data_IF_808104101672
#
_entry.id   IF_808104101672
#
_cell.length_a   1.000
_cell.length_b   1.000
_cell.length_c   1.000
_cell.angle_alpha   90.00
_cell.angle_beta   90.00
_cell.angle_gamma   90.00
#
_symmetry.space_group_name_H-M   'P 1'
#
loop_
_entity.id
_entity.type
_entity.pdbx_description
1 polymer ?
#
# COMPACT_ATOMS: atom_id res chain seq x y z
N UNK A 1 -9.61 -13.80 -6.38
CA UNK A 1 -9.11 -15.28 -5.33
C UNK A 1 -7.83 -14.81 -6.34
N UNK A 2 -6.31 -15.52 -5.34
CA UNK A 2 -4.89 -15.34 -5.94
C UNK A 2 -4.22 -16.52 -5.57
N UNK A 3 -4.82 -17.80 -5.18
CA UNK A 3 -4.32 -18.97 -5.35
C UNK A 3 -3.41 -18.72 -3.67
N UNK A 4 -3.62 -18.26 -2.89
CA UNK A 4 -2.59 -18.10 -1.59
C UNK A 4 -3.91 -18.49 -0.63
N UNK A 5 -3.06 -18.74 0.48
CA UNK A 5 -3.52 -18.66 2.00
C UNK A 5 -4.71 -17.85 2.34
N UNK A 6 -4.52 -16.51 2.35
CA UNK A 6 -5.93 -15.95 2.45
C UNK A 6 -7.09 -16.10 1.89
N UNK A 7 -6.52 -15.68 0.60
CA UNK A 7 -8.01 -15.90 -0.81
C UNK A 7 -8.25 -16.99 -0.25
N UNK A 8 -8.21 -18.02 -0.41
CA UNK A 8 -8.62 -19.23 -0.18
C UNK A 8 -9.70 -19.38 1.06
N UNK A 9 -9.11 -19.39 2.22
CA UNK A 9 -9.47 -19.76 3.51
C UNK A 9 -10.65 -18.29 3.50
N UNK A 10 -11.10 -17.15 2.78
CA UNK A 10 -11.40 -16.41 2.78
C UNK A 10 -12.86 -17.05 2.09
N UNK A 11 -12.74 -17.21 0.64
CA UNK A 11 -13.59 -17.87 0.30
C UNK A 11 -14.10 -19.22 0.95
N UNK A 12 -13.63 -20.45 1.96
CA UNK A 12 -14.18 -21.42 2.17
C UNK A 12 -15.05 -20.60 3.43
N UNK A 13 -14.60 -19.89 3.97
CA UNK A 13 -15.17 -19.24 5.59
C UNK A 13 -16.95 -18.36 5.09
N UNK A 14 -16.79 -17.86 3.94
CA UNK A 14 -17.59 -17.50 2.87
C UNK A 14 -19.04 -18.84 2.83
N UNK A 15 -18.25 -19.48 1.95
CA UNK A 15 -19.25 -20.63 1.95
C UNK A 15 -19.81 -21.65 3.29
N UNK A 16 -18.74 -21.34 3.92
CA UNK A 16 -19.47 -21.87 5.29
C UNK A 16 -20.20 -21.28 5.95
N UNK A 17 -20.75 -19.37 5.76
CA UNK A 17 -21.52 -18.83 6.26
C UNK A 17 -22.78 -18.89 5.50
N UNK A 18 -23.08 -19.21 4.16
CA UNK A 18 -24.28 -19.73 3.51
C UNK A 18 -23.96 -19.19 2.33
N UNK A 19 -23.00 -18.31 1.67
CA UNK A 19 -22.56 -17.27 0.98
C UNK A 19 -22.87 -18.23 -0.15
N UNK A 20 -23.83 -17.68 -1.66
CA UNK A 20 -23.24 -18.09 -2.72
C UNK A 20 -22.01 -17.47 -3.59
N UNK A 21 -20.88 -17.75 -3.66
CA UNK A 21 -19.48 -17.57 -4.10
C UNK A 21 -19.25 -17.81 -5.47
N UNK A 22 -18.85 -16.68 -5.69
CA UNK A 22 -17.97 -16.71 -7.55
C UNK A 22 -16.76 -16.06 -6.83
N UNK A 23 -15.52 -16.95 -7.65
CA UNK A 23 -14.37 -16.74 -7.57
C UNK A 23 -14.00 -15.95 -8.33
N UNK A 24 -13.05 -14.65 -8.06
CA UNK A 24 -12.35 -13.71 -9.16
C UNK A 24 -11.14 -13.43 -9.08
N UNK A 25 -9.91 -13.76 -10.15
CA UNK A 25 -8.85 -13.60 -9.86
C UNK A 25 -8.32 -12.92 -11.06
N UNK A 26 -7.78 -11.28 -11.00
CA UNK A 26 -7.40 -10.44 -11.81
C UNK A 26 -5.84 -10.70 -11.99
N UNK A 27 -5.53 -10.79 -13.60
CA UNK A 27 -4.19 -10.95 -14.04
C UNK A 27 -3.63 -10.05 -14.22
N UNK A 28 -2.64 -8.93 -13.01
CA UNK A 28 -2.18 -7.81 -13.22
C UNK A 28 -1.27 -7.81 -13.90
N UNK A 29 -0.12 -8.58 -14.03
CA UNK A 29 1.36 -8.77 -14.24
C UNK A 29 1.26 -9.98 -15.18
N UNK A 30 2.44 -9.98 -16.15
CA UNK A 30 2.87 -10.96 -16.72
C UNK A 30 3.91 -11.59 -16.40
N UNK A 31 5.01 -11.40 -15.62
CA UNK A 31 6.39 -11.62 -15.44
C UNK A 31 6.53 -12.85 -14.41
N UNK A 32 7.18 -14.00 -14.60
CA UNK A 32 6.94 -14.96 -13.88
C UNK A 32 5.97 -16.24 -14.39
N UNK A 33 5.97 -17.31 -13.53
CA UNK A 33 5.18 -18.42 -14.03
C UNK A 33 3.69 -18.08 -13.05
N UNK A 34 2.75 -18.36 -13.71
CA UNK A 34 0.80 -17.93 -13.62
C UNK A 34 0.73 -19.14 -12.71
N UNK A 35 1.60 -19.66 -12.26
CA UNK A 35 1.05 -20.45 -10.80
C UNK A 35 0.20 -20.48 -9.96
N UNK A 36 0.05 -19.67 -9.87
CA UNK A 36 -1.20 -18.65 -8.57
C UNK A 36 -2.66 -18.68 -9.55
N UNK A 37 -2.75 -18.42 -10.76
CA UNK A 37 -3.73 -18.20 -11.46
C UNK A 37 -4.54 -20.04 -12.01
N UNK A 38 -3.74 -20.91 -11.96
CA UNK A 38 -3.69 -22.39 -12.05
C UNK A 38 -4.13 -23.16 -10.58
N UNK A 39 -3.46 -22.36 -9.13
CA UNK A 39 -3.95 -22.76 -7.94
C UNK A 39 -5.00 -21.90 -7.82
N UNK A 40 -5.90 -20.90 -8.06
CA UNK A 40 -6.99 -20.42 -7.79
C UNK A 40 -7.96 -20.91 -8.35
N UNK A 41 -7.85 -21.24 -9.90
CA UNK A 41 -8.90 -21.94 -10.41
C UNK A 41 -9.02 -23.11 -10.24
N UNK A 42 -7.49 -24.42 -9.71
CA UNK A 42 -7.76 -25.45 -8.88
C UNK A 42 -8.68 -25.62 -7.53
N UNK A 43 -8.60 -24.26 -6.71
CA UNK A 43 -9.20 -24.86 -5.73
C UNK A 43 -10.62 -24.30 -5.54
N UNK A 44 -10.89 -23.04 -6.73
CA UNK A 44 -12.49 -22.81 -7.11
C UNK A 44 -13.01 -24.34 -7.47
N UNK A 45 -12.18 -25.07 -8.25
CA UNK A 45 -13.05 -26.14 -8.77
C UNK A 45 -13.08 -27.37 -7.77
N UNK A 46 -12.39 -27.47 -6.61
CA UNK A 46 -12.56 -28.08 -5.55
C UNK A 46 -13.54 -28.00 -4.61
N UNK A 47 -13.44 -26.16 -4.58
CA UNK A 47 -14.70 -26.06 -3.26
C UNK A 47 -16.00 -25.91 -4.51
N UNK A 48 -16.16 -26.07 -5.46
CA UNK A 48 -17.51 -26.33 -6.39
C UNK A 48 -17.94 -24.80 -6.90
N UNK A 49 -17.17 -23.88 -7.19
CA UNK A 49 -17.75 -22.51 -7.46
C UNK A 49 -17.17 -22.06 -8.54
N UNK A 50 -18.16 -20.99 -9.14
CA UNK A 50 -18.02 -20.61 -10.65
C UNK A 50 -16.25 -20.14 -10.45
N UNK A 51 -15.29 -19.92 -10.77
CA UNK A 51 -14.28 -19.15 -11.35
C UNK A 51 -13.71 -18.39 -12.41
N UNK A 52 -13.54 -16.78 -12.63
CA UNK A 52 -13.39 -16.22 -13.01
C UNK A 52 -11.92 -15.27 -13.21
N UNK A 53 -11.58 -15.25 -14.30
CA UNK A 53 -10.18 -14.72 -14.60
C UNK A 53 -10.53 -13.77 -15.21
N UNK A 54 -9.90 -12.51 -14.79
CA UNK A 54 -10.11 -11.05 -15.36
C UNK A 54 -8.57 -10.68 -16.06
N UNK A 55 -8.61 -10.14 -17.07
CA UNK A 55 -7.56 -9.63 -17.69
C UNK A 55 -7.43 -7.80 -17.35
N UNK A 56 -6.61 -7.51 -16.63
CA UNK A 56 -6.40 -5.98 -16.06
C UNK A 56 -5.01 -5.74 -16.00
N UNK A 57 -3.91 -6.40 -17.16
CA UNK A 57 -2.86 -6.13 -17.54
C UNK A 57 -3.02 -4.63 -17.95
N UNK A 58 -3.31 -4.49 -18.92
CA UNK A 58 -2.95 -2.99 -19.58
C UNK A 58 -3.59 -1.44 -18.69
N UNK A 59 -4.80 -1.85 -17.81
CA UNK A 59 -5.54 -0.71 -17.01
C UNK A 59 -4.28 -0.98 -15.57
N UNK A 60 -3.35 -2.22 -15.43
CA UNK A 60 -2.67 -1.97 -14.15
C UNK A 60 -1.47 -1.37 -14.73
N UNK A 61 -0.89 -1.86 -15.95
CA UNK A 61 0.30 -0.98 -16.45
C UNK A 61 0.16 0.69 -16.32
N UNK A 62 -0.70 1.08 -17.14
CA UNK A 62 -1.17 2.54 -17.15
C UNK A 62 -1.40 3.38 -15.97
N UNK A 63 -2.16 2.63 -14.79
CA UNK A 63 -2.24 3.44 -13.62
C UNK A 63 -1.53 3.14 -12.56
N UNK A 64 -0.75 1.78 -12.50
CA UNK A 64 -0.07 1.82 -11.25
C UNK A 64 1.61 1.40 -11.49
N UNK A 65 1.32 1.16 -12.86
CA UNK A 65 3.48 1.05 -13.11
C UNK A 65 3.87 1.91 -13.74
N UNK A 66 3.14 2.79 -14.25
CA UNK A 66 3.15 4.23 -14.68
C UNK A 66 3.39 5.35 -13.66
N UNK A 67 2.28 5.09 -12.29
CA UNK A 67 2.30 5.73 -11.32
C UNK A 67 3.89 5.65 -10.57
N UNK A 68 3.89 4.20 -10.41
CA UNK A 68 5.43 3.80 -10.18
C UNK A 68 6.61 4.60 -10.24
N UNK A 69 6.50 4.79 -11.75
CA UNK A 69 7.50 5.31 -12.40
C UNK A 69 8.01 6.59 -12.25
N UNK A 70 6.66 7.17 -12.95
CA UNK A 70 6.28 9.07 -12.85
C UNK A 70 6.90 9.55 -11.37
N UNK A 71 6.49 8.61 -10.01
CA UNK A 71 6.71 9.51 -9.01
C UNK A 71 8.23 9.02 -8.90
N UNK A 72 8.63 7.60 -8.77
CA UNK A 72 10.41 8.32 -9.10
C UNK A 72 10.95 8.80 -9.91
N UNK A 73 10.44 9.43 -11.20
CA UNK A 73 11.24 10.34 -12.40
C UNK A 73 10.85 12.03 -11.33
N UNK A 74 9.94 11.64 -10.65
CA UNK A 74 9.15 13.28 -9.90
C UNK A 74 10.21 12.98 -8.43
N UNK A 75 11.28 12.51 -8.31
CA UNK A 75 11.91 12.35 -7.13
C UNK A 75 11.03 11.78 -5.59
N UNK A 76 9.82 11.16 -5.66
CA UNK A 76 9.55 10.65 -4.40
C UNK A 76 9.30 9.48 -4.76
N UNK A 77 8.92 8.71 -3.51
CA UNK A 77 8.45 7.32 -3.22
C UNK A 77 7.37 6.54 -3.34
N UNK A 78 7.12 6.05 -4.12
CA UNK A 78 5.94 5.58 -4.73
C UNK A 78 5.31 4.14 -3.26
N UNK A 79 4.13 4.19 -3.14
CA UNK A 79 3.26 3.17 -2.29
C UNK A 79 2.56 2.39 -3.47
N UNK A 80 2.59 1.63 -4.58
CA UNK A 80 2.02 1.13 -4.79
C UNK A 80 1.16 0.24 -4.70
N UNK A 81 0.86 -0.22 -3.84
CA UNK A 81 -0.02 -1.35 -2.79
C UNK A 81 -1.10 -0.71 -2.40
N UNK A 82 -0.82 0.67 -2.29
CA UNK A 82 -1.83 1.54 -1.59
C UNK A 82 -2.64 2.37 -2.44
N UNK A 83 -2.19 3.01 -3.55
CA UNK A 83 -2.68 3.33 -4.99
C UNK A 83 -3.32 2.36 -5.58
N UNK A 84 -3.11 1.22 -5.78
CA UNK A 84 -3.53 0.03 -6.33
C UNK A 84 -4.97 -0.62 -5.51
N UNK A 85 -4.60 -0.76 -4.32
CA UNK A 85 -6.08 -0.72 -3.44
C UNK A 85 -7.38 0.22 -3.33
N UNK A 86 -6.61 1.42 -3.45
CA UNK A 86 -8.06 2.56 -3.38
C UNK A 86 -8.22 3.42 -4.32
N UNK A 87 -8.02 2.65 -5.63
CA UNK A 87 -8.41 3.75 -7.12
C UNK A 87 -7.97 2.06 -7.90
N UNK A 88 -7.93 1.52 -7.95
CA UNK A 88 -8.00 0.13 -8.94
C UNK A 88 -8.55 -1.67 -8.54
N UNK A 89 -8.21 -1.74 -7.86
CA UNK A 89 -8.86 -3.54 -7.38
C UNK A 89 -9.85 -3.50 -6.70
N UNK A 90 -10.42 -2.52 -5.83
CA UNK A 90 -11.60 -2.53 -5.01
C UNK A 90 -12.47 -2.10 -6.44
N UNK A 91 -12.31 -1.12 -7.29
CA UNK A 91 -13.36 -0.40 -8.76
C UNK A 91 -13.68 -1.72 -9.07
N UNK A 92 -12.44 -2.40 -9.50
CA UNK A 92 -12.78 -3.46 -10.55
C UNK A 92 -13.65 -4.76 -10.14
N UNK A 93 -13.19 -4.86 -8.67
CA UNK A 93 -13.96 -6.22 -8.42
C UNK A 93 -15.24 -5.64 -7.65
N UNK A 94 -15.82 -4.42 -7.44
CA UNK A 94 -17.29 -4.25 -7.65
C UNK A 94 -18.37 -3.80 -9.11
N UNK A 95 -17.03 -3.07 -9.80
CA UNK A 95 -17.77 -3.40 -11.18
C UNK A 95 -17.84 -4.87 -12.20
N UNK A 96 -17.10 -5.98 -11.55
CA UNK A 96 -17.71 -7.39 -11.80
C UNK A 96 -18.55 -7.78 -10.61
N UNK A 97 -18.64 -7.34 -9.79
CA UNK A 97 -19.44 -7.78 -8.96
C UNK A 97 -20.88 -7.13 -9.33
N UNK A 98 -20.84 -6.05 -9.81
CA UNK A 98 -22.31 -5.17 -10.62
C UNK A 98 -23.39 -6.55 -11.42
N UNK A 99 -21.46 -6.72 -12.38
CA UNK A 99 -21.74 -7.19 -13.66
C UNK A 99 -22.46 -8.94 -13.45
N UNK A 100 -21.62 -9.14 -12.38
CA UNK A 100 -22.41 -10.72 -11.78
C UNK A 100 -23.78 -10.30 -10.90
N UNK A 101 -24.30 -9.71 -10.88
CA UNK A 101 -25.30 -9.77 -10.18
C UNK A 101 -24.91 -9.37 -8.50
N UNK A 102 -23.95 -9.61 -8.04
CA UNK A 102 -23.87 -10.09 -6.49
C UNK A 102 -23.60 -8.51 -5.64
N UNK A 103 -24.14 -8.67 -4.14
CA UNK A 103 -24.63 -7.81 -3.58
C UNK A 103 -23.11 -7.49 -2.89
N UNK A 104 -22.26 -8.40 -2.65
CA UNK A 104 -20.99 -8.35 -1.70
C UNK A 104 -19.86 -8.80 -2.35
N UNK A 105 -18.58 -7.81 -1.94
CA UNK A 105 -17.63 -8.18 -2.39
C UNK A 105 -16.43 -8.72 -1.10
N UNK A 106 -15.62 -9.51 -1.58
CA UNK A 106 -14.59 -9.83 -0.25
C UNK A 106 -13.10 -10.53 -0.74
N UNK A 107 -12.11 -10.09 0.00
CA UNK A 107 -10.51 -10.20 0.14
C UNK A 107 -10.34 -10.90 1.39
N UNK A 108 -9.31 -11.38 1.12
CA UNK A 108 -8.41 -12.02 2.54
C UNK A 108 -7.48 -11.01 3.08
N UNK A 109 -8.32 -9.85 3.26
CA UNK A 109 -7.32 -8.94 4.32
C UNK A 109 -7.28 -9.09 5.33
N UNK A 110 -6.49 -9.13 6.55
CA UNK A 110 -6.69 -9.11 7.43
C UNK A 110 -7.01 -7.74 8.44
N UNK A 111 -8.29 -7.13 8.07
CA UNK A 111 -9.13 -5.84 8.93
C UNK A 111 -10.78 -6.67 9.24
N UNK A 112 -11.31 -5.18 9.65
CA UNK A 112 -12.37 -5.34 9.81
C UNK A 112 -13.33 -4.20 9.71
N UNK A 113 -14.53 -4.50 9.60
CA UNK A 113 -15.30 -3.38 8.73
C UNK A 113 -16.19 -2.79 10.42
N UNK A 114 -16.48 -1.82 10.73
CA UNK A 114 -17.03 -1.30 11.57
C UNK A 114 -18.18 -0.55 11.29
N UNK A 115 -19.55 -0.59 11.87
CA UNK A 115 -20.39 0.78 10.95
C UNK A 115 -21.02 0.99 12.50
N UNK A 116 -20.99 2.27 12.69
CA UNK A 116 -20.86 3.31 14.10
C UNK A 116 -21.45 4.71 13.70
N UNK A 117 -22.25 5.08 14.25
CA UNK A 117 -23.10 6.35 13.80
C UNK A 117 -22.82 6.87 12.05
N UNK A 118 -23.90 5.93 11.50
CA UNK A 118 -24.09 6.19 10.30
C UNK A 118 -22.55 5.94 9.07
N UNK A 119 -21.99 5.56 9.38
CA UNK A 119 -20.26 5.39 9.14
C UNK A 119 -19.64 4.02 8.59
N UNK A 120 -18.97 3.36 8.12
CA UNK A 120 -18.44 2.37 7.55
C UNK A 120 -17.21 2.52 7.98
N UNK A 121 -16.18 2.16 8.80
CA UNK A 121 -14.70 2.64 9.34
C UNK A 121 -13.77 0.89 8.71
N UNK A 122 -12.53 1.31 8.03
CA UNK A 122 -11.97 0.31 8.44
C UNK A 122 -11.61 0.16 9.35
N UNK A 123 -11.23 -0.66 9.96
CA UNK A 123 -10.96 -1.15 11.62
C UNK A 123 -9.75 -2.52 11.43
N UNK A 124 -8.64 -1.66 12.90
CA UNK A 124 -7.52 -2.93 12.76
C UNK A 124 -7.60 -4.61 12.78
N UNK A 125 -7.39 -5.49 12.07
CA UNK A 125 -7.35 -6.75 11.85
C UNK A 125 -6.89 -7.19 13.62
N UNK A 126 -7.45 -8.53 14.21
CA UNK A 126 -6.67 -8.85 15.69
C UNK A 126 -5.39 -9.40 15.52
N UNK A 127 -5.10 -9.52 14.04
CA UNK A 127 -3.33 -10.00 14.11
C UNK A 127 -2.44 -8.97 13.46
N UNK A 128 -1.72 -8.32 15.01
CA UNK A 128 -0.81 -6.99 14.58
C UNK A 128 -0.19 -6.84 13.36
N UNK A 129 0.90 -8.38 13.46
CA UNK A 129 1.75 -8.76 12.69
C UNK A 129 1.15 -8.69 11.18
N UNK A 130 -0.19 -8.80 10.79
CA UNK A 130 -0.94 -9.01 9.77
C UNK A 130 -1.85 -8.09 9.58
N UNK A 131 -2.24 -6.94 10.06
CA UNK A 131 -3.22 -6.04 9.65
C UNK A 131 -2.68 -5.28 8.72
N UNK A 132 -3.93 -4.69 7.85
CA UNK A 132 -3.55 -4.43 6.73
C UNK A 132 -4.61 -3.21 6.64
N UNK A 133 -4.90 -2.70 7.39
CA UNK A 133 -5.68 -1.23 7.30
C UNK A 133 -5.02 -0.50 6.43
N UNK A 134 -3.88 -0.04 6.95
CA UNK A 134 -3.00 1.11 6.73
C UNK A 134 -3.09 1.14 5.07
N UNK A 135 -3.07 -0.22 4.28
CA UNK A 135 -3.51 -0.22 2.95
C UNK A 135 -4.65 0.63 2.41
N UNK A 136 -5.91 0.59 2.96
CA UNK A 136 -6.91 0.79 2.71
C UNK A 136 -8.25 2.19 2.84
N UNK A 137 -7.42 3.36 3.31
CA UNK A 137 -7.46 4.32 4.25
C UNK A 137 -8.28 5.02 2.74
N UNK A 138 -8.30 4.93 1.62
CA UNK A 138 -9.03 5.60 0.51
C UNK A 138 -10.01 5.26 -0.56
N UNK A 139 -10.87 3.61 0.43
CA UNK A 139 -12.04 2.94 0.14
C UNK A 139 -13.29 4.29 0.93
N UNK A 140 -14.34 4.69 0.28
CA UNK A 140 -15.11 4.94 -0.04
C UNK A 140 -15.99 4.21 0.99
N UNK A 141 -17.10 5.13 1.25
CA UNK A 141 -18.77 4.94 2.31
C UNK A 141 -19.40 4.09 1.41
N UNK A 142 -20.05 4.13 0.21
CA UNK A 142 -20.23 3.14 -0.94
C UNK A 142 -19.40 1.95 -0.97
N UNK A 143 -18.44 1.81 -0.64
CA UNK A 143 -17.43 0.37 -1.26
C UNK A 143 -17.27 -0.37 -0.20
N UNK A 144 -17.49 0.54 0.93
CA UNK A 144 -17.26 -0.65 2.81
C UNK A 144 -18.73 -0.70 2.92
N UNK A 145 -19.85 -0.14 2.52
CA UNK A 145 -20.84 -1.03 3.33
C UNK A 145 -21.17 -2.10 2.01
N UNK A 146 -20.42 -2.68 0.87
CA UNK A 146 -20.11 -3.79 0.09
C UNK A 146 -19.32 -4.65 0.52
N UNK A 147 -18.37 -4.44 1.33
CA UNK A 147 -17.01 -5.09 1.37
C UNK A 147 -17.18 -5.63 2.71
N UNK A 148 -16.90 -7.28 2.55
CA UNK A 148 -16.95 -8.23 3.64
C UNK A 148 -15.44 -8.62 3.41
N UNK A 149 -14.61 -8.81 5.25
CA UNK A 149 -13.35 -9.24 5.11
C UNK A 149 -12.82 -10.46 6.29
N UNK A 150 -13.36 -11.57 5.58
CA UNK A 150 -13.19 -12.62 6.28
C UNK A 150 -12.29 -12.89 7.57
N UNK A 151 -11.52 -12.62 7.00
CA UNK A 151 -9.99 -12.96 8.16
C UNK A 151 -9.63 -11.48 9.20
N UNK A 152 -10.67 -10.59 9.08
CA UNK A 152 -9.99 -9.55 10.56
C UNK A 152 -9.85 -10.04 11.84
N UNK A 153 -11.12 -11.19 12.11
CA UNK A 153 -11.00 -11.66 13.43
C UNK A 153 -9.80 -12.72 13.86
N UNK A 154 -9.23 -13.27 12.77
CA UNK A 154 -7.82 -14.36 12.47
C UNK A 154 -6.83 -14.10 13.14
N UNK A 155 -5.90 -15.05 13.62
CA UNK A 155 -4.28 -14.61 13.55
C UNK A 155 -4.16 -15.30 12.47
N UNK A 156 -3.35 -14.81 11.71
CA UNK A 156 -2.38 -15.98 10.09
C UNK A 156 -2.23 -17.77 10.74
N UNK A 157 -1.91 -17.81 11.75
CA UNK A 157 -2.03 -19.23 12.51
C UNK A 157 -2.83 -20.15 12.63
N UNK A 158 -4.08 -19.09 12.84
CA UNK A 158 -5.51 -19.63 12.87
C UNK A 158 -5.89 -19.65 11.25
N UNK A 159 -5.42 -19.00 10.44
CA UNK A 159 -6.18 -19.50 8.87
C UNK A 159 -5.48 -20.17 8.37
N UNK A 160 -3.94 -20.77 8.77
CA UNK A 160 -3.15 -21.64 8.36
C UNK A 160 -3.54 -23.03 8.58
N UNK A 161 -4.22 -23.09 10.19
CA UNK A 161 -5.08 -24.34 10.55
C UNK A 161 -5.60 -24.38 9.66
N UNK A 162 -6.91 -23.72 9.96
CA UNK A 162 -8.35 -23.97 9.21
C UNK A 162 -8.03 -24.80 7.66
N UNK A 163 -6.89 -23.88 6.59
CA UNK A 163 -7.07 -24.53 5.26
C UNK A 163 -6.21 -25.79 5.62
N UNK A 164 -5.02 -26.41 6.44
CA UNK A 164 -4.98 -27.74 6.84
C UNK A 164 -5.86 -28.65 7.29
N UNK A 165 -6.57 -28.26 8.10
CA UNK A 165 -7.50 -28.83 8.92
C UNK A 165 -8.95 -29.50 7.80
N UNK A 166 -9.42 -28.76 6.85
CA UNK A 166 -10.13 -28.85 5.74
C UNK A 166 -9.32 -29.60 4.58
N UNK A 167 -8.52 -30.27 4.50
CA UNK A 167 -7.71 -30.53 3.95
C UNK A 167 -6.50 -30.03 2.69
N UNK A 168 -6.53 -28.84 2.89
CA UNK A 168 -6.09 -27.66 1.58
C UNK A 168 -4.57 -27.43 2.46
N UNK A 169 -3.69 -28.74 2.61
CA UNK A 169 -2.04 -28.57 2.90
C UNK A 169 -1.29 -27.45 1.81
N UNK A 170 -1.53 -27.81 0.87
CA UNK A 170 -0.42 -26.90 -0.15
C UNK A 170 -0.97 -25.62 0.52
N UNK A 171 -2.06 -25.28 0.31
CA UNK A 171 -2.90 -24.07 0.63
C UNK A 171 -1.88 -23.21 1.71
N UNK A 172 -2.07 -23.91 3.06
CA UNK A 172 -1.49 -24.00 4.52
C UNK A 172 -0.20 -23.37 4.30
N UNK A 173 0.73 -24.11 3.40
CA UNK A 173 2.54 -24.20 3.32
C UNK A 173 2.95 -22.86 2.60
N UNK A 174 2.13 -22.21 1.80
CA UNK A 174 2.53 -21.05 0.57
C UNK A 174 3.10 -19.87 1.98
N UNK A 175 4.09 -19.54 1.13
CA UNK A 175 4.68 -18.38 1.47
C UNK A 175 3.72 -17.20 1.15
N UNK A 176 4.08 -16.15 2.24
CA UNK A 176 3.32 -14.36 2.15
C UNK A 176 3.71 -14.22 0.70
N UNK A 177 3.18 -13.39 -0.45
CA UNK A 177 4.48 -12.42 -1.24
C UNK A 177 4.34 -11.23 -0.24
N UNK A 178 6.03 -10.90 -0.49
CA UNK A 178 6.75 -9.46 -0.14
C UNK A 178 6.73 -8.60 -1.22
N UNK A 179 6.84 -7.28 -1.09
CA UNK A 179 6.72 -6.66 -2.15
C UNK A 179 5.70 -6.23 -3.06
N UNK A 180 5.81 -5.52 -4.36
CA UNK A 180 4.50 -4.84 -5.28
C UNK A 180 4.81 -6.15 -6.06
N UNK A 181 3.59 -6.23 -6.26
CA UNK A 181 3.44 -7.43 -7.35
C UNK A 181 4.45 -7.86 -8.68
N UNK A 182 4.30 -6.73 -9.13
CA UNK A 182 5.25 -6.65 -10.63
C UNK A 182 6.40 -6.34 -10.09
N UNK A 183 7.43 -5.89 -8.76
CA UNK A 183 8.54 -5.78 -8.66
C UNK A 183 8.90 -6.18 -7.27
N UNK A 184 9.37 -7.19 -7.06
CA UNK A 184 10.00 -8.01 -6.00
C UNK A 184 11.34 -7.41 -5.32
N UNK A 185 11.43 -7.36 -4.50
CA UNK A 185 13.55 -7.09 -4.37
C UNK A 185 13.68 -5.42 -4.31
N UNK A 186 14.45 -5.54 -5.38
CA UNK A 186 15.43 -4.33 -5.54
C UNK A 186 14.50 -3.37 -6.57
N UNK A 187 14.01 -2.24 -6.23
CA UNK A 187 13.08 -1.66 -7.42
C UNK A 187 14.03 -1.20 -8.51
N UNK A 188 14.90 -0.96 -8.24
CA UNK A 188 16.34 -0.03 -9.23
C UNK A 188 16.19 -0.91 -10.56
N UNK A 189 16.59 -2.12 -10.55
CA UNK A 189 16.52 -3.19 -12.38
C UNK A 189 15.65 -2.56 -12.79
N UNK A 190 14.10 -2.87 -12.19
CA UNK A 190 13.00 -2.66 -12.36
C UNK A 190 12.39 -0.86 -13.18
N UNK A 191 12.79 -0.39 -12.94
CA UNK A 191 13.42 1.35 -13.36
C UNK A 191 13.87 1.56 -14.56
N UNK A 192 14.96 0.62 -14.30
CA UNK A 192 16.01 0.97 -15.47
C UNK A 192 16.01 -0.11 -16.85
N UNK A 193 14.78 -0.24 -16.15
CA UNK A 193 14.21 -1.78 -17.79
C UNK A 193 12.91 -0.79 -18.25
N UNK A 194 11.86 -0.57 -17.32
CA UNK A 194 10.81 0.24 -18.12
C UNK A 194 10.63 1.43 -18.19
N UNK A 195 11.87 2.12 -17.51
CA UNK A 195 11.65 3.91 -17.41
C UNK A 195 11.76 3.69 -19.25
N UNK A 196 10.73 4.99 -20.59
CA UNK A 196 11.15 4.88 -21.49
C UNK A 196 12.58 5.76 -21.63
N UNK A 197 13.62 5.29 -22.54
CA UNK A 197 14.36 6.28 -22.45
C UNK A 197 15.46 6.60 -21.19
N UNK A 198 15.87 5.34 -20.91
CA UNK A 198 16.52 5.70 -18.94
C UNK A 198 17.82 6.64 -19.29
N UNK A 199 18.50 6.71 -20.00
CA UNK A 199 19.26 7.46 -20.06
C UNK A 199 19.45 9.10 -19.88
N UNK A 200 18.00 9.38 -20.46
CA UNK A 200 17.76 10.52 -20.00
C UNK A 200 16.95 10.98 -18.32
N UNK A 201 16.89 10.20 -17.79
CA UNK A 201 16.34 9.98 -15.93
C UNK A 201 17.49 9.20 -15.44
N UNK A 202 18.47 8.35 -16.07
CA UNK A 202 18.88 7.91 -14.83
C UNK A 202 20.13 8.15 -15.09
N UNK A 203 21.12 9.09 -15.06
CA UNK A 203 22.29 9.55 -15.12
C UNK A 203 23.19 9.99 -14.18
N UNK A 204 24.37 9.89 -14.34
CA UNK A 204 25.51 10.68 -12.84
C UNK A 204 25.05 12.04 -12.56
N UNK A 205 24.60 12.19 -11.55
CA UNK A 205 24.21 13.62 -10.62
C UNK A 205 25.48 13.82 -9.69
N UNK A 206 25.05 14.69 -8.53
CA UNK A 206 25.47 14.74 -7.34
C UNK A 206 24.94 14.73 -5.79
N UNK A 207 25.93 13.82 -4.76
CA UNK A 207 25.82 13.94 -3.94
C UNK A 207 26.01 15.45 -3.23
N UNK A 208 25.13 16.45 -2.84
CA UNK A 208 25.88 17.37 -1.98
C UNK A 208 24.78 17.02 -0.67
N UNK A 209 25.75 18.11 0.55
CA UNK A 209 25.13 19.02 1.86
C UNK A 209 24.35 19.38 1.89
N UNK A 210 23.79 19.92 3.29
CA UNK A 210 22.91 20.87 3.04
C UNK A 210 23.32 22.22 2.85
N UNK A 211 24.77 22.42 2.53
CA UNK A 211 24.69 23.96 2.38
C UNK A 211 25.06 23.57 0.93
N UNK A 212 24.69 22.80 0.17
CA UNK A 212 25.03 22.45 -1.83
C UNK A 212 26.75 21.93 -1.99
N UNK A 213 27.03 21.97 -0.82
CA UNK A 213 28.65 21.45 -1.16
C UNK A 213 29.10 19.82 -1.74
N UNK A 214 29.42 19.61 -2.94
CA UNK A 214 29.33 18.29 -3.49
C UNK A 214 30.34 17.64 -2.75
N UNK A 215 29.59 16.33 -2.24
CA UNK A 215 30.28 15.33 -1.65
C UNK A 215 30.64 14.31 -2.68
N UNK A 216 30.22 13.73 -3.68
CA UNK A 216 30.58 12.65 -5.08
C UNK A 216 29.37 12.48 -5.31
N UNK A 217 29.84 11.73 -6.68
CA UNK A 217 29.24 11.43 -7.92
C UNK A 217 27.50 10.09 -7.33
N UNK A 218 26.71 10.33 -7.76
CA UNK A 218 25.92 9.26 -7.65
C UNK A 218 25.20 8.71 -8.96
N UNK A 219 24.57 7.46 -9.54
CA UNK A 219 24.30 6.78 -10.87
C UNK A 219 22.79 7.86 -11.60
N UNK A 220 22.17 8.18 -10.43
CA UNK A 220 20.68 8.74 -11.20
C UNK A 220 19.88 9.03 -9.69
N UNK A 221 19.19 10.28 -9.19
CA UNK A 221 18.74 10.73 -8.45
C UNK A 221 17.39 9.56 -8.48
N UNK A 222 16.83 8.87 -9.29
CA UNK A 222 15.24 7.51 -9.04
C UNK A 222 15.86 6.97 -8.16
N UNK A 223 17.26 6.36 -8.02
CA UNK A 223 17.40 5.44 -7.31
C UNK A 223 17.89 5.46 -6.20
N UNK A 224 17.52 6.72 -5.56
CA UNK A 224 17.39 6.89 -4.37
C UNK A 224 16.18 7.16 -3.74
N UNK A 225 15.99 7.41 -2.18
CA UNK A 225 14.61 7.25 -1.61
C UNK A 225 15.31 7.72 -0.11
N UNK A 226 14.26 9.05 0.07
CA UNK A 226 14.21 9.92 1.04
C UNK A 226 14.11 8.69 2.72
N UNK A 227 15.62 8.81 3.52
CA UNK A 227 15.61 8.01 4.40
C UNK A 227 16.65 6.97 4.43
N UNK A 228 16.82 6.55 3.33
CA UNK A 228 17.95 5.33 2.82
C UNK A 228 19.49 5.69 3.50
N UNK A 229 19.73 4.86 3.96
CA UNK A 229 21.27 4.87 4.56
C UNK A 229 22.16 3.94 4.23
N UNK A 230 21.81 2.97 3.56
CA UNK A 230 22.66 1.86 2.58
C UNK A 230 22.98 2.48 0.92
N UNK A 231 23.85 1.78 0.60
CA UNK A 231 24.11 2.07 -0.74
C UNK A 231 24.22 3.34 -1.18
N UNK A 232 24.80 4.21 -0.20
CA UNK A 232 25.48 5.68 -0.52
C UNK A 232 27.03 5.29 -0.19
N UNK A 233 27.16 6.48 -0.83
CA UNK A 233 28.86 6.94 -0.91
C UNK A 233 29.45 6.63 0.97
N UNK A 234 31.17 6.14 0.59
CA UNK A 234 31.43 6.14 1.94
C UNK A 234 31.85 7.13 2.70
N UNK A 235 30.73 7.73 3.64
CA UNK A 235 31.78 9.17 4.22
C UNK A 235 32.19 8.69 5.50
N UNK A 236 33.39 9.64 6.45
CA UNK A 236 33.56 9.27 8.05
C UNK A 236 32.69 9.54 8.78
N UNK A 237 31.42 9.57 8.54
CA UNK A 237 30.02 9.79 9.33
C UNK A 237 28.86 9.26 8.68
N UNK A 238 28.15 8.73 9.45
CA UNK A 238 26.60 8.18 9.01
C UNK A 238 25.89 9.19 8.67
N UNK A 239 25.03 9.27 7.60
CA UNK A 239 24.79 9.97 6.63
C UNK A 239 23.02 9.25 6.08
N UNK A 240 22.13 9.97 5.85
CA UNK A 240 20.81 9.52 5.33
C UNK A 240 20.11 10.26 3.96
N UNK A 241 19.53 9.78 3.28
CA UNK A 241 19.19 10.63 1.73
C UNK A 241 17.97 11.55 2.67
N UNK A 242 18.30 13.09 2.50
CA UNK A 242 17.42 13.46 3.37
C UNK A 242 16.38 14.13 2.15
N UNK A 243 16.48 14.56 0.96
CA UNK A 243 16.04 15.15 -0.06
C UNK A 243 16.56 14.86 -1.28
N UNK A 244 15.75 14.97 -2.52
CA UNK A 244 15.83 14.04 -3.93
C UNK A 244 15.47 15.43 -4.38
N UNK A 245 16.28 16.10 -5.59
CA UNK A 245 16.23 17.47 -6.41
C UNK A 245 16.40 16.71 -7.88
N UNK A 246 14.88 16.96 -8.15
CA UNK A 246 15.00 16.47 -9.44
C UNK A 246 15.40 17.27 -10.77
N UNK A 247 15.13 18.59 -10.51
CA UNK A 247 15.48 19.47 -11.31
C UNK A 247 17.20 19.92 -11.68
N UNK A 248 17.61 19.26 -10.58
CA UNK A 248 19.20 19.55 -10.56
C UNK A 248 19.86 18.28 -10.88
N UNK A 249 19.69 17.00 -10.60
CA UNK A 249 19.86 15.54 -10.30
C UNK A 249 20.76 15.81 -9.35
N UNK A 250 20.27 16.24 -7.91
CA UNK A 250 21.29 16.01 -7.21
C UNK A 250 20.64 14.96 -5.66
N UNK A 251 20.92 14.38 -4.79
CA UNK A 251 20.34 14.15 -3.71
C UNK A 251 21.13 14.45 -2.63
N UNK A 252 20.73 15.43 -1.73
CA UNK A 252 21.37 15.66 -0.45
C UNK A 252 20.98 14.70 0.70
N UNK A 253 22.25 14.87 1.28
CA UNK A 253 23.17 13.99 2.71
C UNK A 253 23.19 14.43 3.58
N UNK A 254 22.66 14.17 4.89
CA UNK A 254 22.11 14.94 6.22
C UNK A 254 22.58 13.38 6.97
N UNK A 255 22.78 14.28 8.17
CA UNK A 255 22.69 13.08 9.80
C UNK A 255 21.14 13.21 10.24
N UNK A 256 21.33 11.84 10.78
CA UNK A 256 19.93 11.65 11.46
C UNK A 256 19.33 12.93 12.10
N UNK A 257 19.89 14.08 12.80
CA UNK A 257 19.27 15.04 13.42
C UNK A 257 18.37 16.09 12.76
N UNK A 258 18.80 16.04 11.01
CA UNK A 258 18.26 16.85 10.05
C UNK A 258 17.17 15.87 9.31
N UNK A 259 17.15 15.04 9.99
CA UNK A 259 15.83 13.94 9.45
C UNK A 259 14.46 14.14 9.60
N UNK A 260 14.33 14.87 10.93
CA UNK A 260 13.47 15.03 11.86
C UNK A 260 12.57 16.55 11.39
N UNK A 261 10.85 15.98 11.00
CA UNK A 261 10.37 17.28 10.92
C UNK A 261 8.56 16.95 12.08
N UNK A 262 8.33 18.34 12.23
CA UNK A 262 6.82 18.24 12.82
C UNK A 262 5.86 18.69 12.38
N UNK A 263 5.55 18.31 10.76
CA UNK A 263 4.63 18.87 10.02
C UNK A 263 4.73 18.24 8.40
N UNK A 264 4.06 18.46 7.89
CA UNK A 264 4.09 17.89 6.31
C UNK A 264 2.66 17.91 5.48
N UNK A 265 2.55 18.37 4.17
CA UNK A 265 1.61 18.38 3.53
C UNK A 265 1.22 16.52 2.63
N UNK A 266 0.13 16.80 2.62
CA UNK A 266 -0.67 15.60 1.77
C UNK A 266 -1.60 15.68 0.88
N UNK A 267 -1.76 15.04 -0.34
CA UNK A 267 -2.03 15.36 -1.61
C UNK A 267 -2.94 14.25 -1.56
N UNK A 268 -4.36 14.33 -2.07
CA UNK A 268 -5.50 13.12 -2.78
C UNK A 268 -6.07 12.55 -1.26
N UNK A 269 -6.42 13.52 -0.38
CA UNK A 269 -7.11 12.97 1.07
C UNK A 269 -8.32 12.76 0.75
N UNK A 270 -8.22 11.24 1.20
CA UNK A 270 -9.90 11.23 1.44
C UNK A 270 -9.92 10.78 3.08
N UNK A 271 -11.18 10.92 3.39
CA UNK A 271 -11.31 10.99 5.17
C UNK A 271 -12.92 10.43 4.91
N UNK A 272 -13.87 9.46 6.10
CA UNK A 272 -14.58 8.95 6.44
C UNK A 272 -15.48 10.26 6.56
N UNK A 273 -15.51 11.61 7.24
CA UNK A 273 -16.00 12.82 7.77
C UNK A 273 -15.01 13.48 8.33
N UNK A 274 -15.08 14.43 7.67
CA UNK A 274 -14.15 15.88 8.35
C UNK A 274 -14.76 16.35 9.73
N UNK A 275 -15.80 15.95 9.90
CA UNK A 275 -16.17 16.67 11.65
C UNK A 275 -15.60 15.69 12.33
N UNK A 276 -15.21 14.30 12.17
CA UNK A 276 -14.75 13.58 13.36
C UNK A 276 -13.06 14.29 13.19
N UNK A 277 -12.30 15.37 12.73
CA UNK A 277 -11.15 15.67 12.80
C UNK A 277 -11.63 17.18 13.52
N UNK A 278 -10.75 17.13 15.00
CA UNK A 278 -11.05 18.26 15.61
C UNK A 278 -9.62 18.82 16.33
N UNK A 279 -9.49 19.74 16.43
CA UNK A 279 -8.40 21.20 16.83
C UNK A 279 -7.18 20.47 17.25
N UNK A 280 -7.75 19.51 18.40
CA UNK A 280 -6.52 18.85 18.92
C UNK A 280 -5.95 18.02 18.56
N UNK A 281 -4.74 17.45 19.15
CA UNK A 281 -3.40 16.05 18.47
C UNK A 281 -4.21 14.71 19.41
N UNK A 282 -5.37 14.45 18.98
CA UNK A 282 -6.10 13.17 19.32
C UNK A 282 -5.83 12.28 18.27
N UNK A 283 -5.47 12.30 17.29
CA UNK A 283 -5.67 11.13 16.26
C UNK A 283 -4.27 10.71 15.64
N UNK A 284 -3.83 9.68 16.05
CA UNK A 284 -2.84 8.84 16.00
C UNK A 284 -2.64 9.15 13.89
N UNK A 285 -1.45 9.53 13.66
CA UNK A 285 -0.86 9.53 12.53
C UNK A 285 -0.08 8.58 12.20
N UNK A 286 0.25 7.52 11.11
CA UNK A 286 0.67 6.23 10.75
C UNK A 286 1.43 7.07 9.55
N UNK A 287 2.77 7.13 9.44
CA UNK A 287 3.41 7.39 8.18
C UNK A 287 4.17 6.15 7.16
N UNK A 288 4.21 5.04 8.29
CA UNK A 288 4.85 3.82 7.81
C UNK A 288 4.20 2.78 7.93
N UNK A 289 4.10 1.86 7.55
CA UNK A 289 3.28 0.40 7.97
C UNK A 289 4.38 -0.21 9.19
N UNK A 290 3.14 -0.33 10.17
CA UNK A 290 3.91 -0.92 11.42
C UNK A 290 4.82 -0.02 12.36
N UNK A 291 5.02 1.31 11.86
CA UNK A 291 6.43 1.84 12.23
C UNK A 291 5.77 3.43 12.14
N UNK A 292 6.59 4.14 13.16
CA UNK A 292 6.71 5.86 13.31
C UNK A 292 5.27 6.08 13.34
N UNK A 293 4.35 6.28 14.58
CA UNK A 293 3.08 7.25 14.62
C UNK A 293 3.20 7.81 16.15
N UNK A 294 2.84 9.06 15.43
CA UNK A 294 2.71 10.06 16.70
C UNK A 294 0.86 10.61 16.76
N UNK A 295 0.68 11.09 17.78
CA UNK A 295 -0.83 12.02 17.56
C UNK A 295 -0.29 13.38 16.91
N UNK A 296 -1.38 13.69 16.16
CA UNK A 296 -1.57 14.82 14.69
C UNK A 296 -2.91 15.55 15.13
N UNK A 297 -2.29 16.70 14.27
CA UNK A 297 -3.69 17.74 14.17
C UNK A 297 -3.39 17.57 12.68
N UNK A 298 -5.31 17.48 11.50
CA UNK A 298 -5.23 17.21 10.39
C UNK A 298 -5.79 18.81 10.15
N UNK A 299 -5.19 19.89 9.16
CA UNK A 299 -5.45 20.86 8.63
C UNK A 299 -6.27 21.00 7.23
N UNK A 300 -7.51 20.87 7.10
CA UNK A 300 -7.72 20.57 5.36
C UNK A 300 -7.53 22.02 4.68
N UNK A 301 -7.47 21.39 4.01
CA UNK A 301 -6.95 22.61 2.45
C UNK A 301 -7.68 22.54 1.28
N UNK A 302 -7.59 23.49 0.19
CA UNK A 302 -8.15 22.73 -1.17
C UNK A 302 -7.60 22.02 -1.40
N UNK A 303 -8.25 21.40 -3.13
CA UNK A 303 -7.96 20.75 -4.04
C UNK A 303 -7.20 19.32 -3.18
N UNK A 304 -8.25 18.78 -2.07
CA UNK A 304 -7.95 17.67 -1.50
C UNK A 304 -6.20 17.50 -0.80
N UNK A 305 -5.93 18.74 -0.44
CA UNK A 305 -4.85 18.78 0.30
C UNK A 305 -4.96 19.04 1.93
N UNK A 306 -3.98 18.66 2.74
CA UNK A 306 -4.19 19.07 4.09
C UNK A 306 -3.17 19.22 4.53
N UNK A 307 -2.72 19.87 5.70
CA UNK A 307 -1.55 19.86 6.78
C UNK A 307 -1.37 19.09 7.78
N UNK A 308 -0.89 18.36 7.70
CA UNK A 308 -0.82 17.45 9.33
C UNK A 308 0.40 18.32 10.40
N UNK A 309 0.31 18.39 11.50
CA UNK A 309 0.94 19.17 12.15
C UNK A 309 1.36 17.96 13.13
N UNK A 310 1.96 17.36 14.04
CA UNK A 310 2.72 15.93 14.53
C UNK A 310 3.03 16.81 15.81
N UNK A 311 2.46 16.21 17.14
CA UNK A 311 2.66 16.56 17.89
C UNK A 311 4.44 15.87 18.79
N UNK A 312 4.90 15.12 18.34
CA UNK A 312 6.29 14.60 18.17
C UNK A 312 6.73 14.33 16.86
N UNK A 313 8.23 14.89 16.05
CA UNK A 313 8.87 15.03 14.92
C UNK A 313 9.28 13.89 14.85
N UNK A 314 8.66 13.43 13.46
CA UNK A 314 8.47 12.31 12.98
C UNK A 314 10.23 12.40 12.18
N UNK A 315 11.04 10.97 11.95
CA UNK A 315 11.95 10.97 10.63
C UNK A 315 11.42 10.44 9.98
N UNK A 316 12.27 10.99 9.02
CA UNK A 316 12.39 10.52 7.13
C UNK A 316 11.06 10.40 6.61
N UNK A 317 10.15 11.56 6.91
CA UNK A 317 8.90 11.41 5.98
C UNK A 317 9.62 11.97 4.62
N UNK A 318 9.05 10.40 3.78
CA UNK A 318 9.18 10.58 2.29
C UNK A 318 8.01 10.92 1.61
N UNK A 319 7.82 12.16 0.51
CA UNK A 319 7.25 12.20 -0.57
C UNK A 319 7.07 11.10 -0.83
N UNK A 320 5.35 10.86 -1.47
CA UNK A 320 5.09 9.69 -2.28
C UNK A 320 4.36 8.49 -1.25
N UNK A 321 5.10 8.43 -0.30
CA UNK A 321 4.44 7.92 1.24
C UNK A 321 3.32 7.92 1.58
N UNK A 322 2.31 7.51 2.46
CA UNK A 322 1.17 7.85 3.09
C UNK A 322 1.26 7.83 4.02
N UNK A 323 0.21 9.26 4.81
CA UNK A 323 -0.13 9.01 5.96
C UNK A 323 -1.56 8.41 6.40
N UNK A 324 -1.78 8.02 7.36
CA UNK A 324 -3.41 7.56 7.62
C UNK A 324 -3.42 7.49 8.81
N UNK A 325 -5.09 8.48 9.56
CA UNK A 325 -5.28 8.89 10.38
C UNK A 325 -5.97 7.92 11.10
N UNK A 326 -5.76 7.14 12.58
CA UNK A 326 -6.55 6.49 13.55
C UNK A 326 -7.01 7.38 14.34
N UNK A 327 -7.80 6.44 14.86
CA UNK A 327 -8.82 6.64 16.26
C UNK A 327 -9.27 5.50 17.18
N UNK A 328 -9.09 5.05 18.20
CA UNK A 328 -9.40 3.82 18.40
C UNK A 328 -9.17 2.43 18.02
N UNK A 329 -8.37 2.09 16.47
CA UNK A 329 -7.77 1.11 15.35
C UNK A 329 -8.92 1.42 14.76
N UNK A 330 -9.93 2.60 14.39
CA UNK A 330 -10.74 2.79 13.18
C UNK A 330 -9.57 3.95 12.54
N UNK A 331 -9.90 3.40 10.95
CA UNK A 331 -9.50 4.25 9.98
C UNK A 331 -10.20 5.73 9.94
N UNK A 332 -9.96 6.88 9.74
CA UNK A 332 -10.69 7.89 10.09
C UNK A 332 -10.25 8.28 8.40
N UNK A 333 -9.24 8.58 7.83
CA UNK A 333 -8.77 8.36 5.88
C UNK A 333 -7.29 8.61 6.20
N UNK A 334 -6.83 9.30 5.51
CA UNK A 334 -5.34 9.48 4.30
C UNK A 334 -5.35 10.04 3.39
N UNK A 335 -3.74 10.25 3.10
CA UNK A 335 -3.65 11.04 1.82
C UNK A 335 -2.02 10.16 1.76
N UNK A 336 -1.88 11.28 0.59
CA UNK A 336 0.32 10.52 0.11
C UNK A 336 1.01 11.78 0.40
N UNK A 337 1.74 11.64 1.04
CA UNK A 337 2.77 12.54 1.93
C UNK A 337 3.14 13.48 0.43
N UNK A 338 3.28 15.11 0.29
CA UNK A 338 3.88 15.45 -0.87
C UNK A 338 5.29 16.16 -0.53
#
# INVERSE_FOLDING_TARGET
>A
MSGGTDSSVAAILLLEQGYEVVGITFRFWEEGENTHLQDAVRLADQLGIEHITYDALDVFRERIVRYFIDEYLAGRTPFPCVKCNNELKWKLILEEADRLGCDKVAMGHYVNIVHEDNHYFVAEGKDPDKDQSFFLWGLTQAQLSRIIFPLGQFHKTEVRAMAADRGYKRVSEKKDSLGACFCSGDYRPFLKKHIPQPDHFIYPGNFIDEQGNVLGRHEGFPLYTVGQRRGLMHLNRKVFVREILPDTNEVVLAPLSSMYKSDFLIRDVNVVDKSLFTSGFDIMCRIRYRKQNTLCRVVFLENKHARVELAEPLESIAPGQTAVFYREGKILGGGFID
#
